data_IF_607821868012
#
_entry.id   IF_607821868012
#
_cell.length_a   1.000
_cell.length_b   1.000
_cell.length_c   1.000
_cell.angle_alpha   90.00
_cell.angle_beta   90.00
_cell.angle_gamma   90.00
#
_symmetry.space_group_name_H-M   'P 1'
#
loop_
_entity.id
_entity.type
_entity.pdbx_description
1 polymer ?
#
# COMPACT_ATOMS: atom_id res chain seq x y z
N UNK A 1 -20.26 15.25 -6.20
CA UNK A 1 -19.48 16.00 -5.17
C UNK A 1 -20.21 16.26 -3.96
N UNK A 2 -19.62 14.87 -3.06
CA UNK A 2 -20.70 15.65 -1.46
C UNK A 2 -19.91 16.02 -0.69
N UNK A 3 -20.77 17.59 -0.12
CA UNK A 3 -19.90 18.69 0.61
C UNK A 3 -20.70 18.64 2.10
N UNK A 4 -19.90 18.52 3.33
CA UNK A 4 -20.98 19.12 4.00
C UNK A 4 -21.50 20.10 4.40
N UNK A 5 -22.78 20.58 4.91
CA UNK A 5 -23.62 21.92 4.62
C UNK A 5 -23.22 22.74 6.00
N UNK A 6 -22.46 22.07 6.82
CA UNK A 6 -21.94 22.87 7.70
C UNK A 6 -20.27 22.82 8.14
N UNK A 7 -19.96 24.52 7.31
CA UNK A 7 -18.42 24.71 7.61
C UNK A 7 -17.60 25.27 6.32
N UNK A 8 -18.51 25.92 5.63
CA UNK A 8 -17.66 26.77 4.41
C UNK A 8 -16.63 26.33 3.63
N UNK A 9 -16.21 25.01 4.01
CA UNK A 9 -15.03 24.18 3.64
C UNK A 9 -15.67 23.40 2.35
N UNK A 10 -15.26 23.39 1.23
CA UNK A 10 -15.29 22.38 0.25
C UNK A 10 -14.25 21.06 -0.02
N UNK A 11 -14.42 20.15 0.45
CA UNK A 11 -13.64 18.97 0.11
C UNK A 11 -13.59 18.33 -1.03
N UNK A 12 -12.73 17.54 -1.79
CA UNK A 12 -11.94 16.96 -3.23
C UNK A 12 -12.10 15.88 -2.43
N UNK A 13 -13.06 14.70 -2.04
CA UNK A 13 -12.46 13.33 -1.62
C UNK A 13 -12.86 12.30 -2.60
N UNK A 14 -12.09 11.32 -2.52
CA UNK A 14 -11.95 9.90 -3.32
C UNK A 14 -12.63 9.00 -2.55
N UNK A 15 -13.37 8.36 -2.55
CA UNK A 15 -14.23 7.14 -2.23
C UNK A 15 -13.76 5.89 -2.45
N UNK A 16 -12.90 5.01 -2.08
CA UNK A 16 -12.35 3.77 -2.05
C UNK A 16 -13.29 2.78 -2.13
N UNK A 17 -14.11 3.38 -1.51
CA UNK A 17 -15.57 2.02 -0.41
C UNK A 17 -16.59 2.01 -1.77
N UNK A 18 -17.24 0.69 -1.51
CA UNK A 18 -18.15 0.05 -2.36
C UNK A 18 -19.14 -0.04 -1.57
N UNK A 19 -20.40 0.26 -1.74
CA UNK A 19 -21.94 0.16 -1.58
C UNK A 19 -22.20 -1.58 -1.85
N UNK A 20 -22.23 -1.75 -0.42
CA UNK A 20 -22.88 -2.92 0.42
C UNK A 20 -24.02 -3.45 0.35
N UNK A 21 -25.05 -2.28 0.72
CA UNK A 21 -26.00 -2.56 1.41
C UNK A 21 -27.01 -3.34 0.27
N UNK A 22 -26.73 -3.40 -1.12
CA UNK A 22 -27.36 -4.58 -1.48
C UNK A 22 -26.82 -6.15 -1.01
N UNK A 23 -25.86 -6.32 -0.53
CA UNK A 23 -25.18 -7.52 -0.14
C UNK A 23 -25.71 -7.88 1.25
N UNK A 24 -26.00 -6.92 2.25
CA UNK A 24 -26.14 -6.97 3.38
C UNK A 24 -27.51 -7.45 3.53
N UNK A 25 -28.89 -6.63 2.77
CA UNK A 25 -30.00 -6.63 2.66
C UNK A 25 -30.54 -7.96 1.72
N UNK A 26 -29.50 -8.79 2.07
CA UNK A 26 -29.86 -10.16 0.84
C UNK A 26 -30.70 -10.04 -0.64
N UNK A 27 -30.35 -9.05 -0.83
CA UNK A 27 -30.95 -8.44 -2.75
C UNK A 27 -29.55 -8.94 -3.62
N UNK A 28 -28.52 -9.14 -2.89
CA UNK A 28 -27.14 -10.10 -4.14
C UNK A 28 -26.41 -10.75 -3.35
N UNK A 29 -25.83 -11.90 -3.62
CA UNK A 29 -25.34 -12.94 -2.87
C UNK A 29 -23.48 -12.55 -2.42
N UNK A 30 -23.22 -11.54 -3.60
CA UNK A 30 -21.87 -11.60 -3.14
C UNK A 30 -21.43 -9.27 -2.88
N UNK A 31 -20.91 -9.26 -2.37
CA UNK A 31 -20.09 -7.98 -2.25
C UNK A 31 -19.82 -7.32 -2.82
N UNK A 32 -19.80 -5.87 -3.65
CA UNK A 32 -19.44 -5.67 -5.18
C UNK A 32 -17.84 -4.88 -4.64
N UNK A 33 -16.93 -5.36 -3.63
CA UNK A 33 -15.56 -5.68 -3.32
C UNK A 33 -14.97 -6.06 -3.72
N UNK A 34 -14.64 -6.12 -5.32
CA UNK A 34 -13.37 -6.75 -6.03
C UNK A 34 -11.93 -6.72 -5.44
N UNK A 35 -11.47 -5.08 -4.98
CA UNK A 35 -10.15 -5.02 -4.40
C UNK A 35 -10.26 -4.57 -3.32
N UNK A 36 -8.54 -4.65 -2.39
CA UNK A 36 -7.88 -4.10 -1.19
C UNK A 36 -7.04 -3.55 -1.29
N UNK A 37 -6.85 -2.60 -0.86
CA UNK A 37 -5.01 -2.08 -0.79
C UNK A 37 -4.58 -2.47 0.75
N UNK A 38 -3.47 -2.84 1.45
CA UNK A 38 -2.78 -2.85 2.48
C UNK A 38 -1.91 -1.92 2.80
N UNK A 39 -1.93 -1.16 3.56
CA UNK A 39 -0.67 -0.07 4.00
C UNK A 39 -0.34 -0.66 5.38
N UNK A 40 1.08 -0.25 5.69
CA UNK A 40 1.39 -0.69 7.02
C UNK A 40 1.49 1.39 7.40
N UNK A 41 2.00 0.84 8.87
CA UNK A 41 2.28 1.89 9.37
C UNK A 41 2.65 3.16 9.23
N UNK A 42 3.49 2.87 8.50
CA UNK A 42 4.42 3.90 7.46
C UNK A 42 3.30 4.70 6.57
N UNK A 43 2.09 4.13 6.13
CA UNK A 43 1.51 4.70 4.55
C UNK A 43 2.02 4.16 3.97
N UNK A 44 2.97 3.06 3.76
CA UNK A 44 3.42 2.57 2.12
C UNK A 44 2.38 1.34 1.64
N UNK A 45 1.91 1.48 0.82
CA UNK A 45 1.39 0.25 0.01
C UNK A 45 2.29 -0.79 0.12
N UNK A 46 1.56 -2.31 0.95
CA UNK A 46 2.62 -3.32 1.16
C UNK A 46 2.04 -4.34 0.17
N UNK A 47 1.06 -4.71 -0.19
CA UNK A 47 0.14 -5.62 -0.66
C UNK A 47 -1.03 -4.78 -1.38
N UNK A 48 -1.25 -5.88 -2.19
CA UNK A 48 -3.00 -5.81 -3.03
C UNK A 48 -3.61 -7.03 -3.36
N UNK A 49 -5.04 -6.94 -3.15
CA UNK A 49 -5.45 -7.76 -3.29
C UNK A 49 -6.90 -7.32 -4.07
N UNK A 50 -6.51 -8.67 -5.43
CA UNK A 50 -7.88 -8.94 -6.12
C UNK A 50 -8.91 -9.99 -6.69
N UNK A 51 -9.73 -9.55 -6.27
CA UNK A 51 -10.51 -11.30 -6.11
C UNK A 51 -10.03 -12.01 -5.04
N UNK A 52 -9.65 -13.13 -5.47
CA UNK A 52 -8.52 -14.65 -5.06
C UNK A 52 -7.73 -14.08 -4.10
N UNK A 53 -7.13 -13.41 -5.01
CA UNK A 53 -5.66 -13.13 -4.69
C UNK A 53 -4.87 -12.16 -4.74
N UNK A 54 -4.07 -12.17 -3.55
CA UNK A 54 -3.19 -11.44 -2.88
C UNK A 54 -1.52 -11.29 -3.53
N UNK A 55 -1.33 -10.24 -3.64
CA UNK A 55 0.29 -9.91 -3.96
C UNK A 55 0.88 -9.22 -2.95
N UNK A 56 2.04 -9.97 -2.19
CA UNK A 56 2.76 -8.84 -1.42
C UNK A 56 3.61 -8.48 -1.84
N UNK A 57 4.01 -6.89 -1.76
CA UNK A 57 5.27 -6.22 -2.27
C UNK A 57 6.33 -6.00 -1.87
N UNK A 58 5.71 -5.79 0.31
CA UNK A 58 6.75 -6.15 1.12
C UNK A 58 6.20 -6.99 2.05
N UNK A 59 6.85 -7.28 3.12
CA UNK A 59 6.35 -8.44 4.12
C UNK A 59 7.48 -8.14 5.05
N UNK A 60 6.76 -8.51 6.77
CA UNK A 60 7.57 -8.41 7.68
C UNK A 60 7.66 -9.63 7.93
N UNK A 61 9.44 -10.30 8.28
CA UNK A 61 9.50 -11.75 8.68
C UNK A 61 9.70 -12.15 9.44
N UNK A 62 9.05 -11.33 10.83
CA UNK A 62 9.19 -11.80 12.10
C UNK A 62 7.91 -12.49 12.41
N UNK A 63 7.42 -13.61 12.89
CA UNK A 63 6.15 -14.38 13.29
C UNK A 63 5.29 -13.62 14.24
N UNK A 64 6.15 -12.73 15.22
CA UNK A 64 5.28 -12.61 15.96
C UNK A 64 5.97 -11.86 17.31
N UNK A 65 4.80 -11.25 18.44
CA UNK A 65 5.44 -10.24 19.14
C UNK A 65 6.02 -9.34 19.10
N UNK A 66 7.00 -8.57 20.10
CA UNK A 66 7.48 -6.95 19.77
C UNK A 66 8.07 -6.66 18.62
N UNK A 67 8.84 -8.32 18.33
CA UNK A 67 9.86 -8.09 17.46
C UNK A 67 9.89 -7.71 15.90
N UNK A 68 8.28 -7.79 15.51
CA UNK A 68 7.61 -7.55 14.38
C UNK A 68 7.09 -5.61 14.22
N UNK A 69 7.63 -5.12 15.19
CA UNK A 69 7.84 -3.71 15.73
C UNK A 69 9.36 -3.34 15.57
N UNK A 70 10.45 -3.84 15.67
CA UNK A 70 11.52 -3.40 15.66
C UNK A 70 12.09 -3.81 14.33
N UNK A 71 11.56 -4.52 14.19
CA UNK A 71 12.23 -5.17 12.28
C UNK A 71 11.59 -4.49 10.92
N UNK A 72 12.57 -4.02 10.17
CA UNK A 72 11.95 -3.30 8.91
C UNK A 72 11.12 -4.68 8.42
N UNK A 73 10.27 -3.60 7.10
CA UNK A 73 10.03 -4.59 5.97
C UNK A 73 10.51 -4.90 5.44
N UNK A 74 10.49 -6.24 4.60
CA UNK A 74 11.38 -6.66 3.66
C UNK A 74 10.65 -6.09 2.20
N UNK A 75 11.29 -5.34 1.39
CA UNK A 75 10.47 -5.63 -0.15
C UNK A 75 11.05 -5.92 -1.00
N UNK A 76 10.08 -6.98 -1.74
CA UNK A 76 10.49 -8.01 -2.51
C UNK A 76 10.26 -7.37 -3.86
N UNK A 77 11.71 -7.79 -4.70
CA UNK A 77 12.12 -7.85 -5.95
C UNK A 77 10.82 -8.85 -7.21
N UNK A 78 10.33 -9.60 -6.79
CA UNK A 78 8.91 -10.17 -6.88
C UNK A 78 8.18 -10.72 -5.78
N UNK A 79 6.82 -10.13 -6.19
CA UNK A 79 5.85 -9.85 -5.03
C UNK A 79 5.71 -11.35 -4.70
N UNK A 80 5.39 -12.05 -3.43
CA UNK A 80 4.38 -12.99 -3.63
C UNK A 80 3.21 -12.81 -3.98
N UNK A 81 3.11 -14.06 -4.69
CA UNK A 81 1.61 -13.94 -4.96
C UNK A 81 0.83 -15.86 -3.90
N UNK A 82 -0.48 -15.09 -4.10
CA UNK A 82 -1.16 -15.97 -2.92
C UNK A 82 -2.56 -15.95 -3.25
N UNK A 83 -2.89 -17.40 -3.18
CA UNK A 83 -5.08 -17.42 -3.28
C UNK A 83 -5.53 -17.45 -2.06
N UNK A 84 -5.62 -16.37 -1.83
CA UNK A 84 -6.42 -16.70 0.20
C UNK A 84 -7.95 -17.76 -0.16
N UNK A 85 -8.38 -18.23 -1.28
CA UNK A 85 -9.47 -19.20 -1.21
C UNK A 85 -9.17 -20.22 -1.26
N UNK A 86 -7.59 -20.86 -1.42
CA UNK A 86 -7.08 -22.11 -1.09
C UNK A 86 -5.83 -21.96 -0.13
N UNK A 87 -5.59 -21.26 -0.14
CA UNK A 87 -4.43 -20.82 1.16
C UNK A 87 -5.15 -19.56 2.17
N UNK A 88 -5.67 -19.64 3.28
CA UNK A 88 -6.29 -18.45 3.84
C UNK A 88 -4.85 -18.14 4.86
N UNK A 89 -4.34 -19.18 4.91
CA UNK A 89 -3.16 -18.79 5.80
C UNK A 89 -1.74 -17.88 5.45
N UNK A 90 -2.12 -18.12 4.37
CA UNK A 90 -0.22 -17.59 3.61
C UNK A 90 0.43 -18.01 3.49
N UNK A 91 0.47 -20.11 3.50
CA UNK A 91 1.71 -20.33 4.17
C UNK A 91 2.55 -21.17 2.73
N UNK A 92 1.85 -20.84 1.25
CA UNK A 92 2.39 -22.00 0.44
C UNK A 92 3.67 -21.47 0.23
N UNK A 93 4.28 -20.41 0.22
CA UNK A 93 5.59 -19.97 -0.02
C UNK A 93 6.77 -20.53 1.21
N UNK A 94 6.20 -21.55 2.29
CA UNK A 94 6.74 -21.45 3.17
C UNK A 94 6.63 -23.79 3.09
N UNK A 95 5.60 -24.18 2.95
CA UNK A 95 4.81 -25.43 2.98
C UNK A 95 4.75 -25.99 1.89
N UNK A 96 5.20 -25.28 0.75
CA UNK A 96 4.38 -26.35 -0.95
C UNK A 96 5.90 -26.11 -1.52
N UNK A 97 6.16 -27.34 -1.94
CA UNK A 97 7.51 -27.93 -3.04
C UNK A 97 7.32 -26.88 -4.37
N UNK A 98 6.41 -26.48 -4.86
CA UNK A 98 5.87 -26.53 -6.20
C UNK A 98 5.65 -24.90 -6.41
N UNK A 99 5.71 -23.92 -4.97
CA UNK A 99 5.06 -23.01 -4.50
C UNK A 99 5.96 -21.85 -5.93
N UNK A 100 7.22 -22.30 -6.36
CA UNK A 100 8.29 -21.30 -7.37
C UNK A 100 8.23 -21.38 -8.85
N UNK A 101 7.81 -22.71 -8.59
CA UNK A 101 7.65 -23.03 -10.20
C UNK A 101 6.19 -22.48 -10.55
N UNK A 102 5.26 -22.64 -9.55
CA UNK A 102 4.17 -22.56 -10.06
C UNK A 102 3.66 -20.60 -10.16
N UNK A 103 4.54 -19.97 -9.39
CA UNK A 103 4.43 -18.78 -9.38
C UNK A 103 5.41 -17.78 -10.76
N UNK A 104 6.16 -19.05 -11.21
CA UNK A 104 6.99 -18.71 -12.61
C UNK A 104 5.88 -18.75 -13.51
N UNK A 105 5.53 -19.33 -13.54
CA UNK A 105 4.25 -20.11 -14.60
C UNK A 105 2.97 -18.89 -14.81
N UNK A 106 2.89 -18.26 -13.68
CA UNK A 106 1.94 -17.30 -13.72
C UNK A 106 2.27 -15.92 -13.10
N UNK A 107 3.16 -15.78 -13.31
CA UNK A 107 4.14 -14.30 -13.18
C UNK A 107 3.43 -13.10 -13.68
N UNK A 108 1.93 -13.45 -14.68
CA UNK A 108 1.29 -12.41 -15.37
C UNK A 108 0.34 -11.97 -13.94
N UNK A 109 -0.03 -12.42 -12.83
CA UNK A 109 -0.85 -12.64 -11.67
C UNK A 109 0.00 -10.70 -10.81
N UNK A 110 1.61 -11.01 -10.69
CA UNK A 110 2.19 -10.28 -10.38
C UNK A 110 2.20 -9.05 -11.02
N UNK A 111 2.22 -9.03 -12.41
CA UNK A 111 1.87 -7.61 -13.45
C UNK A 111 0.72 -6.68 -13.34
N UNK A 112 -0.55 -8.24 -12.87
CA UNK A 112 -1.85 -7.39 -12.85
C UNK A 112 -2.00 -6.62 -11.34
N UNK A 113 -1.12 -7.32 -10.60
CA UNK A 113 -1.02 -6.06 -9.16
C UNK A 113 -0.44 -5.21 -9.22
N UNK A 114 0.55 -5.20 -9.93
CA UNK A 114 1.27 -3.95 -10.23
C UNK A 114 0.94 -2.95 -10.77
N UNK A 115 -0.14 -3.26 -11.61
CA UNK A 115 -1.13 -2.10 -12.64
C UNK A 115 -2.00 -1.58 -11.71
N UNK A 116 -2.79 -2.64 -10.76
CA UNK A 116 -3.99 -2.13 -10.09
C UNK A 116 -3.52 -1.56 -8.83
N UNK A 117 -2.48 -1.63 -8.17
CA UNK A 117 -1.81 -0.77 -7.34
C UNK A 117 -1.29 0.60 -8.10
N UNK A 118 -0.92 0.71 -9.44
CA UNK A 118 -0.57 2.27 -9.51
C UNK A 118 -1.73 2.55 -10.52
N UNK A 119 -2.70 2.27 -11.00
CA UNK A 119 -3.67 3.09 -10.70
C UNK A 119 -4.49 3.22 -9.47
N UNK A 120 -4.03 2.57 -8.41
CA UNK A 120 -4.88 2.95 -7.44
C UNK A 120 -4.03 4.23 -6.73
N UNK A 121 -2.53 3.91 -6.40
CA UNK A 121 -1.74 5.18 -6.36
C UNK A 121 -1.93 6.25 -7.17
N UNK A 122 -2.19 6.66 -8.18
CA UNK A 122 -2.09 7.44 -9.41
C UNK A 122 -3.45 8.33 -8.87
N UNK A 123 -4.30 8.08 -7.72
CA UNK A 123 -5.23 8.23 -7.18
C UNK A 123 -4.80 9.35 -6.23
N UNK A 124 -3.77 9.01 -5.17
CA UNK A 124 -3.28 10.56 -4.83
C UNK A 124 -2.66 11.25 -5.24
N UNK A 125 -2.02 11.35 -6.71
CA UNK A 125 -2.48 12.74 -7.20
C UNK A 125 -3.07 13.63 -7.37
N UNK A 126 -4.41 12.77 -7.62
CA UNK A 126 -5.36 14.15 -8.19
C UNK A 126 -6.20 14.32 -6.67
N UNK A 127 -6.17 13.02 -5.85
CA UNK A 127 -6.72 13.44 -4.30
C UNK A 127 -5.37 13.28 -3.52
N UNK A 128 -4.78 14.54 -3.02
CA UNK A 128 -3.47 13.86 -2.25
C UNK A 128 -4.05 13.89 -0.91
N UNK A 129 -3.49 12.92 -0.42
CA UNK A 129 -3.48 12.58 1.18
C UNK A 129 -3.65 14.04 2.20
N UNK A 130 -4.96 13.53 2.80
CA UNK A 130 -5.06 15.07 3.96
C UNK A 130 -3.68 15.75 4.92
N UNK A 131 -2.82 14.13 4.96
CA UNK A 131 -2.03 14.04 5.95
C UNK A 131 -0.53 13.62 5.78
N UNK A 132 0.51 14.25 6.03
CA UNK A 132 1.89 13.10 5.61
C UNK A 132 1.87 11.60 6.71
N UNK A 133 1.97 11.11 5.98
CA UNK A 133 2.31 9.83 7.20
C UNK A 133 3.52 9.90 8.08
N UNK A 134 2.78 9.38 9.44
CA UNK A 134 3.79 9.46 10.38
C UNK A 134 5.66 9.15 10.20
N UNK A 135 6.10 8.47 10.63
CA UNK A 135 7.10 7.70 11.08
C UNK A 135 7.83 7.48 12.56
N UNK A 136 8.10 6.28 12.29
CA UNK A 136 8.69 5.92 13.87
C UNK A 136 10.05 5.82 14.09
N UNK A 137 10.87 6.80 13.29
CA UNK A 137 11.80 6.97 12.79
C UNK A 137 12.63 8.01 12.72
N UNK A 138 13.98 8.31 13.02
CA UNK A 138 14.60 9.84 12.59
C UNK A 138 14.59 9.93 11.22
N UNK A 139 14.09 9.23 10.18
CA UNK A 139 14.57 9.31 8.71
C UNK A 139 13.61 10.55 8.01
N UNK A 140 12.67 11.16 8.62
CA UNK A 140 11.90 12.62 8.38
C UNK A 140 12.50 13.77 9.25
N UNK A 141 13.11 13.31 10.20
CA UNK A 141 14.09 14.24 10.96
C UNK A 141 15.50 14.38 10.36
N UNK A 142 16.10 13.72 10.33
CA UNK A 142 17.12 13.76 9.33
C UNK A 142 16.87 14.26 7.70
N UNK A 143 15.81 13.95 7.12
CA UNK A 143 15.50 15.15 5.72
C UNK A 143 15.23 16.10 5.87
N UNK A 144 14.45 16.79 6.94
CA UNK A 144 14.26 17.72 6.98
C UNK A 144 15.72 19.01 7.48
N UNK A 145 16.71 18.27 7.99
CA UNK A 145 17.69 18.14 8.59
C UNK A 145 19.08 18.85 7.40
N UNK A 146 18.79 17.34 6.72
CA UNK A 146 19.59 17.65 5.28
C UNK A 146 19.25 18.59 4.41
N UNK A 147 17.89 18.81 4.40
CA UNK A 147 17.07 20.22 3.33
C UNK A 147 17.77 21.32 3.79
N UNK A 148 17.47 21.62 4.78
CA UNK A 148 18.48 22.79 5.27
C UNK A 148 19.77 23.50 5.13
N UNK A 149 20.91 22.13 5.29
CA UNK A 149 21.94 21.87 5.07
C UNK A 149 22.24 22.64 3.55
N UNK A 150 21.25 22.30 2.56
CA UNK A 150 21.71 22.07 1.01
C UNK A 150 20.77 23.72 1.24
N UNK A 151 20.21 23.89 1.62
CA UNK A 151 19.48 25.42 1.19
C UNK A 151 20.60 26.64 1.75
N UNK A 152 21.40 26.23 2.88
CA UNK A 152 22.19 27.32 3.50
C UNK A 152 23.98 27.15 2.99
N UNK A 153 24.01 25.89 2.32
CA UNK A 153 25.23 25.69 1.09
C UNK A 153 24.70 26.81 0.03
N UNK A 154 23.01 26.36 -0.32
CA UNK A 154 23.20 27.63 -1.79
C UNK A 154 23.19 28.91 -1.70
N UNK A 155 22.84 29.17 -0.16
CA UNK A 155 23.15 30.76 -0.14
C UNK A 155 24.44 30.74 0.39
N UNK A 156 25.52 29.83 0.64
CA UNK A 156 26.72 30.43 1.04
C UNK A 156 27.53 30.01 -0.67
N UNK A 157 27.16 30.06 -1.56
CA UNK A 157 27.62 29.43 -2.90
C UNK A 157 28.37 31.14 -3.36
N UNK A 158 30.03 31.01 -3.80
CA UNK A 158 30.49 32.76 -4.12
C UNK A 158 29.61 32.47 -5.27
N UNK A 159 29.49 33.40 -5.68
CA UNK A 159 29.10 34.03 -7.28
C UNK A 159 29.98 33.79 -8.38
N UNK A 160 29.44 33.06 -9.18
CA UNK A 160 30.67 32.16 -10.76
C UNK A 160 31.05 33.35 -10.74
N UNK A 161 32.32 33.15 -11.45
CA UNK A 161 32.93 34.45 -11.99
C UNK A 161 32.78 34.54 -13.28
#
# INVERSE_FOLDING_TARGET
MWAPTTGGKSFKVHLDGYNQLPYLTGQQPKGNRHEFFYFNDDGVLVSARFDNWKAVFCEQREPGGFRVWSEPFVCLRVPKILNLRMDPYERADVVSDQYYDWTTKNVYLGAVAVTKSAEFLQTFIEYPPSQRPASFSIDQIRAAVDAKIAEDAKKNAPAKP
#
